data_IF_230876428187
#
_entry.id   IF_230876428187
#
_cell.length_a   1.000
_cell.length_b   1.000
_cell.length_c   1.000
_cell.angle_alpha   90.00
_cell.angle_beta   90.00
_cell.angle_gamma   90.00
#
_symmetry.space_group_name_H-M   'P 1'
#
loop_
_entity.id
_entity.type
_entity.pdbx_description
1 polymer ?
#
# COMPACT_ATOMS: atom_id res chain seq x y z
N UNK A 1 -46.54 35.02 0.58
CA UNK A 1 -46.98 33.97 1.43
C UNK A 1 -46.24 33.37 -0.14
N UNK A 2 -45.46 32.46 0.30
CA UNK A 2 -44.31 31.69 1.12
C UNK A 2 -43.97 30.46 0.79
N UNK A 3 -42.79 30.00 1.17
CA UNK A 3 -41.62 28.69 0.52
C UNK A 3 -41.09 28.69 -0.77
N UNK A 4 -39.97 29.32 -0.74
CA UNK A 4 -39.25 28.64 -1.18
C UNK A 4 -38.78 27.13 -0.42
N UNK A 5 -38.98 26.37 -0.77
CA UNK A 5 -39.11 24.68 -0.69
C UNK A 5 -37.48 24.51 -0.79
N UNK A 6 -36.83 24.47 0.42
CA UNK A 6 -36.18 23.87 1.25
C UNK A 6 -35.03 22.97 0.89
N UNK A 7 -33.58 23.37 1.13
CA UNK A 7 -32.41 22.63 1.13
C UNK A 7 -32.22 21.85 -0.77
N UNK A 8 -31.20 22.54 -0.98
CA UNK A 8 -29.88 22.19 -1.73
C UNK A 8 -29.14 21.68 -0.07
N UNK A 9 -29.44 20.56 -0.16
CA UNK A 9 -28.70 19.61 0.97
C UNK A 9 -27.99 18.26 -0.11
N UNK A 10 -26.55 19.84 -0.76
CA UNK A 10 -25.80 19.24 -1.26
C UNK A 10 -25.34 18.43 0.45
N UNK A 11 -25.54 17.00 -0.03
CA UNK A 11 -24.63 16.27 0.95
C UNK A 11 -23.30 15.98 0.85
N UNK A 12 -22.60 16.59 2.45
CA UNK A 12 -21.52 17.11 2.43
C UNK A 12 -20.58 15.53 2.29
N UNK A 13 -20.35 14.86 1.21
CA UNK A 13 -19.72 13.95 0.85
C UNK A 13 -18.24 14.80 0.36
N UNK A 14 -17.37 14.73 1.60
CA UNK A 14 -15.79 15.36 1.25
C UNK A 14 -15.29 14.40 0.52
N UNK A 15 -14.24 14.46 -0.21
CA UNK A 15 -13.43 13.79 -1.13
C UNK A 15 -12.71 12.64 -0.09
N UNK A 16 -12.58 13.46 1.21
CA UNK A 16 -12.11 12.31 1.70
C UNK A 16 -13.22 11.28 1.99
N UNK A 17 -14.37 11.14 2.45
CA UNK A 17 -15.32 10.20 2.44
C UNK A 17 -15.37 9.47 1.25
N UNK A 18 -15.38 9.95 -0.01
CA UNK A 18 -15.30 9.18 -1.10
C UNK A 18 -13.85 8.09 -1.14
N UNK A 19 -12.54 8.77 -0.53
CA UNK A 19 -11.57 8.29 -0.68
C UNK A 19 -11.10 7.23 0.24
N UNK A 20 -11.56 7.45 1.44
CA UNK A 20 -11.82 6.80 2.85
C UNK A 20 -12.63 5.86 2.99
N UNK A 21 -13.85 5.99 2.60
CA UNK A 21 -15.05 5.27 3.42
C UNK A 21 -16.28 4.36 2.17
N UNK A 22 -15.69 5.08 0.93
CA UNK A 22 -16.51 4.17 0.33
C UNK A 22 -15.94 3.10 -0.66
N UNK A 23 -14.48 3.00 -0.49
CA UNK A 23 -13.66 2.02 -1.15
C UNK A 23 -14.04 0.37 -0.08
N UNK A 24 -13.67 0.38 1.24
CA UNK A 24 -13.57 -0.59 2.06
C UNK A 24 -15.18 -1.35 2.12
N UNK A 25 -15.82 -1.72 0.90
CA UNK A 25 -17.22 -2.48 0.82
C UNK A 25 -17.31 -3.69 -0.04
N UNK A 26 -16.14 -4.11 -0.43
CA UNK A 26 -16.02 -4.97 -1.95
C UNK A 26 -15.22 -6.35 -1.53
N UNK A 27 -14.41 -6.15 -0.50
CA UNK A 27 -13.60 -7.53 0.12
C UNK A 27 -13.55 -8.21 1.39
N UNK A 28 -13.76 -9.00 1.52
CA UNK A 28 -14.22 -9.56 3.33
C UNK A 28 -12.86 -9.79 4.13
N UNK A 29 -11.91 -8.59 3.43
CA UNK A 29 -10.67 -8.79 4.65
C UNK A 29 -10.29 -7.67 5.70
N UNK A 30 -9.91 -7.29 6.82
CA UNK A 30 -10.16 -6.10 7.28
C UNK A 30 -8.95 -5.07 6.51
N UNK A 31 -9.90 -3.92 6.34
CA UNK A 31 -8.96 -3.16 6.07
C UNK A 31 -7.41 -2.69 6.46
N UNK A 32 -7.94 -2.73 7.93
CA UNK A 32 -6.77 -2.48 9.06
C UNK A 32 -5.05 -3.53 8.46
N UNK A 33 -5.87 -4.66 8.18
CA UNK A 33 -3.97 -5.42 7.70
C UNK A 33 -4.15 -5.24 6.74
N UNK A 34 -4.62 -4.70 5.59
CA UNK A 34 -3.95 -3.85 4.39
C UNK A 34 -3.23 -2.53 4.61
N UNK A 35 -4.05 -1.62 5.30
CA UNK A 35 -3.18 -0.55 5.73
C UNK A 35 -1.85 -0.85 6.92
N UNK A 36 -2.06 -1.58 7.05
CA UNK A 36 -1.03 -1.80 8.50
C UNK A 36 0.04 -2.45 7.64
N UNK A 37 0.32 -3.61 6.28
CA UNK A 37 1.08 -4.21 5.52
C UNK A 37 1.51 -2.86 4.85
N UNK A 38 0.93 -2.04 4.00
CA UNK A 38 1.19 -0.59 3.59
C UNK A 38 2.00 0.14 4.19
N UNK A 39 1.11 0.53 5.47
CA UNK A 39 2.01 1.35 6.45
C UNK A 39 3.86 0.80 6.69
N UNK A 40 3.82 -0.32 7.18
CA UNK A 40 5.22 -1.08 7.79
C UNK A 40 5.74 -0.79 6.55
N UNK A 41 6.18 -1.23 5.08
CA UNK A 41 6.70 -0.68 4.07
C UNK A 41 7.11 1.35 4.25
N UNK A 42 5.88 1.67 4.52
CA UNK A 42 6.12 3.59 4.82
C UNK A 42 6.57 4.09 5.87
N UNK A 43 6.71 3.35 6.71
CA UNK A 43 7.63 3.40 8.03
C UNK A 43 8.89 2.97 7.28
N UNK A 44 9.08 1.77 6.87
CA UNK A 44 10.83 1.65 6.59
C UNK A 44 11.23 2.45 5.55
N UNK A 45 10.62 2.97 4.12
CA UNK A 45 11.36 4.09 3.58
C UNK A 45 11.83 5.51 4.31
N UNK A 46 10.36 5.55 5.08
CA UNK A 46 10.50 7.20 5.78
C UNK A 46 11.69 7.01 6.99
N UNK A 47 12.48 5.86 7.35
CA UNK A 47 13.75 5.62 8.11
C UNK A 47 14.93 5.67 7.19
N UNK A 48 14.65 5.10 6.04
CA UNK A 48 15.79 5.11 5.49
C UNK A 48 15.97 6.49 4.65
N UNK A 49 15.22 7.60 4.50
CA UNK A 49 15.11 8.84 3.76
C UNK A 49 16.02 9.54 4.72
N UNK A 50 15.61 9.46 6.39
CA UNK A 50 16.21 9.54 7.53
C UNK A 50 17.89 9.00 7.49
N UNK A 51 17.96 7.94 7.15
CA UNK A 51 19.39 7.79 7.08
C UNK A 51 20.20 8.10 6.09
N UNK A 52 19.13 8.25 4.70
CA UNK A 52 19.90 9.33 3.46
C UNK A 52 20.30 10.34 4.13
N UNK A 53 19.56 11.18 4.61
CA UNK A 53 19.46 12.60 4.83
C UNK A 53 21.11 12.67 5.76
N UNK A 54 20.77 11.62 7.30
CA UNK A 54 22.53 11.85 7.54
C UNK A 54 23.75 11.44 6.98
N UNK A 55 23.19 10.77 6.13
CA UNK A 55 24.83 10.04 4.91
C UNK A 55 25.03 11.53 4.50
N UNK A 56 23.82 12.64 4.13
CA UNK A 56 24.27 13.46 3.68
C UNK A 56 25.33 14.41 4.22
N UNK A 57 24.42 14.90 5.11
CA UNK A 57 24.91 15.36 6.32
C UNK A 57 26.10 14.98 6.43
N UNK A 58 26.63 13.90 7.00
CA UNK A 58 27.93 13.58 7.60
C UNK A 58 28.30 11.92 6.36
N UNK A 59 29.15 12.51 5.62
CA UNK A 59 29.44 11.63 4.47
C UNK A 59 30.45 10.59 5.24
N UNK A 60 29.89 9.76 5.65
CA UNK A 60 30.71 8.90 6.43
C UNK A 60 29.49 7.70 7.58
N UNK A 61 28.43 7.86 7.66
CA UNK A 61 27.44 7.31 8.58
C UNK A 61 26.50 6.91 7.50
N UNK A 62 25.49 5.31 7.49
CA UNK A 62 24.87 5.26 6.50
C UNK A 62 25.25 4.27 5.08
N UNK A 63 26.29 4.44 5.09
CA UNK A 63 27.18 4.55 3.50
C UNK A 63 25.86 3.22 2.59
N UNK A 64 25.83 1.69 3.48
CA UNK A 64 25.02 0.99 2.73
C UNK A 64 23.84 0.46 3.74
N UNK A 65 23.23 1.60 4.52
CA UNK A 65 21.99 0.57 4.92
C UNK A 65 21.21 1.04 4.08
N UNK A 66 20.89 2.07 3.20
CA UNK A 66 19.99 2.49 2.41
C UNK A 66 19.68 1.65 1.13
N UNK A 67 21.41 1.31 0.55
CA UNK A 67 20.67 0.15 -0.62
C UNK A 67 20.79 -0.76 -0.34
N UNK A 68 21.19 -1.35 1.03
CA UNK A 68 20.64 -2.93 1.08
C UNK A 68 19.34 -3.04 1.83
N UNK A 69 18.73 -2.01 2.42
CA UNK A 69 17.48 -2.52 2.61
C UNK A 69 16.36 -1.83 1.69
N UNK A 70 16.42 -1.57 0.75
CA UNK A 70 15.82 -0.90 -0.36
C UNK A 70 15.87 -2.59 -1.14
N UNK A 71 17.11 -3.08 -1.64
CA UNK A 71 17.29 -4.41 -1.85
C UNK A 71 16.56 -5.39 -1.34
N UNK A 72 16.18 -5.38 -0.20
CA UNK A 72 15.86 -6.76 1.06
C UNK A 72 14.19 -6.39 0.20
N UNK A 73 13.95 -5.24 0.37
CA UNK A 73 12.34 -5.01 0.56
C UNK A 73 11.83 -5.34 -1.06
N UNK A 74 12.59 -4.90 -2.13
CA UNK A 74 12.58 -5.35 -3.09
C UNK A 74 12.43 -7.03 -3.73
N UNK A 75 13.00 -7.79 -3.30
CA UNK A 75 13.08 -9.15 -2.68
C UNK A 75 11.98 -9.46 -2.17
N UNK A 76 11.28 -9.08 -0.86
CA UNK A 76 10.39 -9.05 0.05
C UNK A 76 9.39 -9.22 -1.04
N UNK A 77 8.85 -7.89 -1.90
CA UNK A 77 7.61 -8.10 -2.90
C UNK A 77 7.63 -8.76 -3.97
N UNK A 78 9.30 -8.76 -4.75
CA UNK A 78 9.51 -9.95 -5.70
C UNK A 78 8.65 -11.51 -5.09
N UNK A 79 8.84 -11.55 -4.10
CA UNK A 79 8.39 -12.86 -3.68
C UNK A 79 6.95 -13.07 -3.30
N UNK A 80 6.33 -11.79 -3.03
CA UNK A 80 4.71 -11.57 -2.58
C UNK A 80 4.26 -11.72 -4.24
N UNK A 81 4.88 -11.23 -4.99
CA UNK A 81 4.23 -11.01 -6.66
C UNK A 81 4.52 -12.85 -7.36
N UNK A 82 5.69 -13.09 -7.28
CA UNK A 82 5.41 -14.60 -7.64
C UNK A 82 4.51 -15.77 -7.20
N UNK A 83 4.35 -15.62 -5.91
CA UNK A 83 3.41 -16.23 -5.36
C UNK A 83 1.48 -16.23 -5.80
N UNK A 84 1.95 -14.60 -5.86
CA UNK A 84 0.41 -14.31 -6.46
C UNK A 84 0.25 -14.86 -7.73
N UNK A 85 1.76 -14.55 -8.74
CA UNK A 85 1.77 -15.50 -10.12
C UNK A 85 0.73 -16.73 -10.12
N UNK A 86 1.84 -17.50 -9.36
CA UNK A 86 1.83 -18.72 -9.30
C UNK A 86 0.57 -19.49 -8.63
N UNK A 87 -0.28 -18.83 -7.82
CA UNK A 87 -1.45 -18.90 -7.49
C UNK A 87 -2.84 -18.44 -8.83
N UNK A 88 -2.32 -17.65 -8.96
CA UNK A 88 -3.19 -17.09 -10.52
C UNK A 88 -2.88 -18.21 -11.06
N UNK A 89 -1.57 -19.02 -11.70
CA UNK A 89 -2.10 -19.78 -12.75
C UNK A 89 -2.24 -21.48 -12.41
N UNK A 90 -2.09 -21.35 -10.66
CA UNK A 90 -2.74 -22.97 -10.37
C UNK A 90 -4.38 -22.74 -10.70
N UNK A 91 -5.02 -21.44 -10.07
CA UNK A 91 -6.25 -21.12 -10.36
C UNK A 91 -7.03 -21.46 -11.87
N UNK A 92 -6.45 -21.04 -12.85
CA UNK A 92 -5.99 -20.45 -14.07
C UNK A 92 -6.69 -22.35 -14.82
N UNK A 93 -6.18 -23.10 -13.84
CA UNK A 93 -6.20 -24.64 -14.66
C UNK A 93 -5.01 -24.92 -15.43
N UNK A 94 -4.32 -23.76 -15.33
CA UNK A 94 -2.69 -23.74 -16.35
C UNK A 94 -1.97 -24.55 -15.28
N UNK A 95 -2.38 -25.58 -15.12
CA UNK A 95 -1.34 -26.90 -14.32
C UNK A 95 -1.67 -28.24 -14.87
N UNK A 96 -1.51 -28.72 -16.03
CA UNK A 96 -0.94 -30.18 -16.68
C UNK A 96 0.08 -30.47 -17.23
N UNK A 97 0.99 -31.44 -17.19
CA UNK A 97 1.28 -32.56 -16.50
C UNK A 97 2.48 -33.62 -16.73
N UNK A 98 3.00 -33.68 -16.05
CA UNK A 98 4.53 -34.42 -15.87
C UNK A 98 5.78 -34.53 -15.70
N UNK A 99 5.52 -34.92 -14.06
CA UNK A 99 6.55 -35.97 -13.70
C UNK A 99 5.89 -36.79 -12.92
#
# INVERSE_FOLDING_TARGET
MSQTTIDRARSGSTAFDRLFREHPRQVGETYLQHMAASAVFGFRLLRLAGAAFAHALIPGVHKTTVSTAVRCMAQEMGGRAEEAKLTRMRDAGVWDVGL
#
